data_IF_189211696869
#
_entry.id   IF_189211696869
#
_cell.length_a   1.000
_cell.length_b   1.000
_cell.length_c   1.000
_cell.angle_alpha   90.00
_cell.angle_beta   90.00
_cell.angle_gamma   90.00
#
_symmetry.space_group_name_H-M   'P 1'
#
loop_
_entity.id
_entity.type
_entity.pdbx_description
1 polymer ?
#
# COMPACT_ATOMS: atom_id res chain seq x y z
N UNK A 1 30.41 4.11 0.75
CA UNK A 1 28.85 4.30 0.17
C UNK A 1 28.25 3.30 -0.86
N UNK A 2 27.77 2.13 -0.41
CA UNK A 2 27.25 1.37 -2.14
C UNK A 2 26.62 2.08 -2.55
N UNK A 3 26.50 2.19 -4.06
CA UNK A 3 25.94 2.79 -4.85
C UNK A 3 24.06 1.93 -4.96
N UNK A 4 23.25 2.00 -4.43
CA UNK A 4 21.97 1.56 -4.95
C UNK A 4 21.95 0.91 -6.61
N UNK A 5 21.81 -0.34 -6.83
CA UNK A 5 21.73 -1.07 -7.98
C UNK A 5 20.69 -0.54 -9.04
N UNK A 6 20.64 -0.75 -9.81
CA UNK A 6 19.81 -0.07 -11.27
C UNK A 6 19.56 -0.88 -12.05
N UNK A 7 18.20 -0.32 -12.17
CA UNK A 7 17.33 -2.09 -13.09
C UNK A 7 18.22 -2.21 -14.54
N UNK A 8 19.24 -1.53 -15.09
CA UNK A 8 19.48 -1.49 -16.58
C UNK A 8 18.72 -1.32 -17.23
N UNK A 9 17.33 -0.70 -17.37
CA UNK A 9 16.68 -0.26 -18.61
C UNK A 9 16.33 1.23 -18.36
N UNK A 10 15.92 2.20 -19.55
CA UNK A 10 15.78 3.62 -19.60
C UNK A 10 14.88 3.58 -18.65
N UNK A 11 13.78 2.85 -18.72
CA UNK A 11 12.35 2.95 -18.04
C UNK A 11 11.72 1.64 -17.95
N UNK A 12 11.57 1.63 -16.49
CA UNK A 12 10.67 -0.34 -16.38
C UNK A 12 8.91 -0.03 -16.18
N UNK A 13 8.46 1.00 -16.56
CA UNK A 13 7.27 0.98 -16.51
C UNK A 13 6.19 -0.01 -17.38
N UNK A 14 6.42 -0.46 -18.58
CA UNK A 14 5.84 -1.61 -18.93
C UNK A 14 6.35 -3.09 -18.62
N UNK A 15 7.39 -2.79 -18.04
CA UNK A 15 7.89 -4.17 -17.14
C UNK A 15 6.63 -4.25 -15.90
N UNK A 16 6.94 -3.04 -15.20
CA UNK A 16 6.12 -3.02 -13.52
C UNK A 16 4.40 -3.39 -14.10
N UNK A 17 3.73 -3.06 -15.37
CA UNK A 17 2.28 -3.10 -15.66
C UNK A 17 2.58 -4.34 -15.90
N UNK A 18 3.49 -5.17 -16.77
CA UNK A 18 3.30 -6.68 -17.24
C UNK A 18 3.21 -7.43 -15.85
N UNK A 19 4.35 -7.39 -15.14
CA UNK A 19 4.72 -8.30 -13.80
C UNK A 19 4.11 -7.87 -12.71
N UNK A 20 3.59 -7.05 -12.53
CA UNK A 20 2.34 -6.32 -11.49
C UNK A 20 2.98 -6.80 -10.04
N UNK A 21 2.68 -7.75 -9.01
CA UNK A 21 3.24 -8.01 -7.81
C UNK A 21 4.57 -8.50 -7.59
N UNK A 22 4.68 -9.02 -9.15
CA UNK A 22 6.16 -9.82 -8.74
C UNK A 22 7.34 -9.24 -9.57
N UNK A 23 7.02 -7.56 -9.74
CA UNK A 23 8.01 -7.41 -10.19
C UNK A 23 9.04 -6.43 -9.27
N UNK A 24 8.95 -6.37 -8.40
CA UNK A 24 9.61 -5.93 -6.98
C UNK A 24 10.93 -7.69 -6.76
N UNK A 25 9.80 -8.74 -6.53
CA UNK A 25 10.32 -9.74 -5.72
C UNK A 25 11.46 -10.40 -7.42
N UNK A 26 11.02 -10.15 -8.88
CA UNK A 26 11.83 -11.22 -9.56
C UNK A 26 13.21 -9.83 -10.04
N UNK A 27 13.17 -8.45 -9.78
CA UNK A 27 14.09 -7.88 -9.66
C UNK A 27 15.28 -8.03 -8.96
N UNK A 28 14.93 -7.82 -7.57
CA UNK A 28 15.80 -8.29 -6.37
C UNK A 28 16.52 -9.62 -6.60
N UNK A 29 15.74 -10.47 -7.02
CA UNK A 29 16.40 -11.89 -6.99
C UNK A 29 17.46 -12.18 -8.29
N UNK A 30 16.65 -10.94 -9.21
CA UNK A 30 17.79 -10.97 -10.40
C UNK A 30 19.54 -10.17 -10.26
N UNK A 31 18.94 -9.35 -9.49
CA UNK A 31 20.34 -8.31 -9.12
C UNK A 31 21.23 -8.48 -7.80
N UNK A 32 20.51 -9.72 -7.06
CA UNK A 32 20.96 -10.33 -5.86
C UNK A 32 20.94 -9.42 -4.55
N UNK A 33 20.12 -8.29 -4.54
CA UNK A 33 19.66 -7.25 -3.30
C UNK A 33 17.96 -7.19 -3.34
N UNK A 34 17.83 -6.53 -1.95
CA UNK A 34 16.57 -6.04 -1.95
C UNK A 34 16.24 -4.86 -2.08
N UNK A 35 17.00 -4.43 -3.09
CA UNK A 35 16.97 -2.34 -2.79
C UNK A 35 17.58 -2.04 -4.10
N UNK A 36 16.99 -1.76 -5.20
CA UNK A 36 17.15 -1.10 -6.20
C UNK A 36 16.51 -0.03 -6.88
N UNK A 37 17.12 0.84 -7.84
CA UNK A 37 16.32 1.49 -7.96
C UNK A 37 16.32 1.96 -9.99
N UNK A 38 14.78 1.48 -10.26
CA UNK A 38 13.92 1.54 -11.64
C UNK A 38 13.88 2.74 -11.80
N UNK A 39 13.28 3.02 -13.19
CA UNK A 39 12.87 4.34 -13.73
C UNK A 39 11.48 4.37 -13.70
N UNK A 40 10.29 5.11 -13.51
CA UNK A 40 9.27 4.44 -13.25
C UNK A 40 8.46 5.60 -13.70
N UNK A 41 7.39 5.50 -14.96
CA UNK A 41 6.83 7.48 -15.58
C UNK A 41 7.99 7.75 -15.57
N UNK A 42 9.22 7.49 -15.84
CA UNK A 42 10.64 8.79 -16.49
C UNK A 42 10.87 8.72 -14.61
N UNK A 43 10.56 9.06 -13.88
CA UNK A 43 11.04 9.27 -12.79
C UNK A 43 11.66 8.25 -11.70
N UNK A 44 12.91 8.73 -11.37
CA UNK A 44 14.11 7.71 -10.41
C UNK A 44 12.94 7.23 -9.27
N UNK A 45 12.75 6.02 -8.77
CA UNK A 45 12.08 5.61 -8.11
C UNK A 45 12.96 4.43 -7.67
N UNK A 46 12.82 3.85 -6.01
CA UNK A 46 13.68 3.15 -5.08
C UNK A 46 12.71 1.80 -4.56
N UNK A 47 13.02 1.02 -5.64
CA UNK A 47 12.02 -0.46 -4.89
C UNK A 47 12.82 -1.23 -3.68
N UNK A 48 12.31 -1.87 -3.05
CA UNK A 48 12.68 -2.44 -1.65
C UNK A 48 11.76 -3.26 -1.24
N UNK A 49 12.30 -4.27 -0.42
CA UNK A 49 11.65 -5.45 -0.13
C UNK A 49 12.35 -5.71 1.73
N UNK A 50 11.66 -6.99 1.92
CA UNK A 50 12.36 -7.58 2.96
C UNK A 50 11.72 -6.60 4.41
N UNK A 51 12.10 -7.06 5.77
CA UNK A 51 11.73 -6.81 7.14
C UNK A 51 12.52 -5.06 7.88
N UNK A 52 13.63 -5.50 7.21
CA UNK A 52 14.08 -3.84 7.79
C UNK A 52 14.09 -2.97 6.26
N UNK A 53 14.15 -2.90 5.67
CA UNK A 53 13.77 -1.69 4.46
C UNK A 53 12.19 -1.32 4.59
N UNK A 54 11.08 -2.46 5.10
CA UNK A 54 10.01 -2.16 5.61
C UNK A 54 9.86 -1.05 6.39
N UNK A 55 10.71 -1.28 7.41
CA UNK A 55 10.68 -0.50 8.92
C UNK A 55 11.04 0.80 8.36
N UNK A 56 12.45 0.98 7.91
CA UNK A 56 12.71 1.96 7.25
C UNK A 56 11.46 3.01 6.62
N UNK A 57 10.89 2.34 5.41
CA UNK A 57 10.09 2.92 4.71
C UNK A 57 9.15 3.43 5.81
N UNK A 58 8.58 2.74 6.48
CA UNK A 58 7.95 3.12 7.58
C UNK A 58 8.21 4.12 8.80
N UNK A 59 9.42 4.74 8.88
CA UNK A 59 9.94 5.72 9.27
C UNK A 59 9.41 7.21 9.04
N UNK A 60 8.50 7.72 9.20
CA UNK A 60 8.15 9.24 9.03
C UNK A 60 9.09 10.19 9.29
N UNK A 61 10.26 9.75 9.94
CA UNK A 61 11.41 11.10 9.88
C UNK A 61 11.64 11.20 8.58
N UNK A 62 11.55 9.70 8.20
CA UNK A 62 12.71 9.53 6.99
C UNK A 62 11.75 9.99 5.46
N UNK A 63 10.81 9.38 5.21
CA UNK A 63 9.92 9.05 4.44
C UNK A 63 8.60 10.13 4.83
N UNK A 64 7.89 10.79 3.90
CA UNK A 64 6.94 11.80 3.56
C UNK A 64 5.67 11.04 2.63
N UNK A 65 4.84 10.92 2.71
CA UNK A 65 3.76 10.57 2.09
C UNK A 65 2.77 11.58 1.26
N UNK A 66 3.32 12.58 1.61
CA UNK A 66 2.43 13.80 0.55
C UNK A 66 2.85 14.15 -0.94
N UNK A 67 2.53 14.45 -1.68
CA UNK A 67 2.72 14.33 -3.36
C UNK A 67 3.88 13.19 -3.95
N UNK A 68 3.70 12.27 -3.05
CA UNK A 68 3.83 10.94 -3.75
C UNK A 68 2.77 10.04 -4.96
N UNK A 69 2.05 10.24 -4.89
CA UNK A 69 1.56 9.70 -6.13
C UNK A 69 0.32 10.58 -7.04
N UNK A 70 0.14 10.75 -8.01
CA UNK A 70 -0.27 11.08 -8.86
C UNK A 70 -2.11 11.94 -8.21
N UNK A 71 -2.14 13.27 -8.41
CA UNK A 71 -3.18 13.78 -7.85
C UNK A 71 -4.56 13.22 -8.34
N UNK A 72 -4.68 12.73 -9.32
CA UNK A 72 -6.13 11.67 -10.13
C UNK A 72 -5.80 10.58 -9.70
N UNK A 73 -4.97 9.54 -9.24
CA UNK A 73 -4.98 8.51 -8.95
C UNK A 73 -5.55 8.49 -7.39
N UNK A 74 -4.55 9.49 -6.58
CA UNK A 74 -5.46 9.78 -5.26
C UNK A 74 -6.91 9.84 -4.88
N UNK A 75 -7.12 10.56 -5.93
CA UNK A 75 -8.42 11.26 -6.11
C UNK A 75 -9.56 10.00 -6.33
N UNK A 76 -8.75 9.10 -7.09
CA UNK A 76 -9.85 8.17 -8.20
C UNK A 76 -9.90 6.93 -6.92
N UNK A 77 -8.42 6.58 -5.99
CA UNK A 77 -8.70 5.74 -4.93
C UNK A 77 -9.28 6.15 -4.01
N UNK A 78 -8.63 7.02 -3.40
CA UNK A 78 -8.93 7.16 -1.93
C UNK A 78 -9.62 8.67 -1.31
N UNK A 79 -10.34 9.63 -2.79
CA UNK A 79 -10.79 10.42 -2.80
C UNK A 79 -9.53 12.30 -1.83
N UNK A 80 -9.99 12.77 -2.38
CA UNK A 80 -8.86 14.19 -1.40
C UNK A 80 -8.90 14.06 -0.12
N UNK A 81 -7.73 14.29 0.29
CA UNK A 81 -7.82 14.37 1.71
C UNK A 81 -7.64 13.22 2.63
N UNK A 82 -7.57 12.01 2.26
CA UNK A 82 -7.47 10.56 2.47
C UNK A 82 -6.14 10.41 3.65
N UNK A 83 -6.48 9.96 4.75
CA UNK A 83 -5.48 9.68 5.65
C UNK A 83 -3.51 9.52 4.92
N UNK A 84 -4.03 8.36 3.81
CA UNK A 84 -2.64 8.24 2.79
C UNK A 84 -1.81 9.10 2.42
N UNK A 85 -2.39 10.19 2.45
CA UNK A 85 -1.92 11.90 1.49
C UNK A 85 -1.67 12.26 2.91
N UNK A 86 -1.62 12.10 4.22
CA UNK A 86 -1.20 13.12 5.53
C UNK A 86 0.01 12.47 6.18
N UNK A 87 0.96 13.69 6.36
CA UNK A 87 2.22 13.13 7.39
C UNK A 87 1.96 14.11 8.68
N UNK A 88 2.86 13.78 9.45
CA UNK A 88 3.31 14.70 10.50
C UNK A 88 2.08 14.05 11.65
N UNK A 89 1.61 15.17 12.66
CA UNK A 89 0.70 15.21 13.49
C UNK A 89 -1.08 14.84 12.75
N UNK A 90 -1.18 15.68 11.50
CA UNK A 90 -2.38 15.39 11.20
C UNK A 90 -2.34 14.00 10.53
N UNK A 91 -1.44 13.18 10.36
CA UNK A 91 -1.73 11.60 9.77
C UNK A 91 -2.06 10.86 11.60
N UNK A 92 -0.94 11.02 12.73
CA UNK A 92 -1.20 10.28 13.52
C UNK A 92 -2.52 10.54 14.31
N UNK A 93 -3.18 11.84 14.51
CA UNK A 93 -4.38 12.40 14.77
C UNK A 93 -5.57 11.09 14.08
N UNK A 94 -5.63 11.64 13.06
CA UNK A 94 -6.58 10.63 11.76
C UNK A 94 -6.31 9.55 12.50
N UNK A 95 -5.25 8.61 12.11
CA UNK A 95 -4.58 7.07 12.61
C UNK A 95 -5.26 6.88 13.57
N UNK A 96 -4.86 7.38 14.94
CA UNK A 96 -5.55 7.03 16.12
C UNK A 96 -7.19 7.00 16.34
N UNK A 97 -7.92 7.99 15.51
CA UNK A 97 -9.26 8.03 15.37
C UNK A 97 -10.18 6.82 15.08
N UNK A 98 -8.82 6.27 13.85
CA UNK A 98 -9.65 5.17 12.93
C UNK A 98 -9.47 3.49 13.65
N UNK A 99 -8.15 3.76 14.96
CA UNK A 99 -7.85 2.53 16.21
C UNK A 99 -8.63 2.77 16.77
N UNK A 100 -9.15 3.96 17.43
CA UNK A 100 -9.71 3.66 18.28
C UNK A 100 -11.93 3.01 18.30
N UNK A 101 -11.71 3.04 16.84
CA UNK A 101 -13.15 2.48 16.79
C UNK A 101 -12.65 0.78 15.98
N UNK A 102 -11.40 0.32 16.46
CA UNK A 102 -10.93 -0.73 15.76
C UNK A 102 -10.81 -1.52 17.43
N UNK A 103 -10.95 -1.47 18.57
CA UNK A 103 -11.22 -2.38 19.53
C UNK A 103 -11.32 -3.81 19.58
N UNK A 104 -10.70 -4.82 20.50
CA UNK A 104 -11.20 -6.18 20.20
C UNK A 104 -12.90 -6.07 20.14
N UNK A 105 -13.02 -5.63 21.28
CA UNK A 105 -14.92 -5.63 21.22
C UNK A 105 -15.68 -5.14 20.23
N UNK A 106 -15.38 -4.09 19.65
CA UNK A 106 -16.13 -3.39 18.21
C UNK A 106 -15.69 -4.37 17.21
N UNK A 107 -14.83 -5.13 17.08
CA UNK A 107 -14.02 -5.85 15.85
C UNK A 107 -15.37 -7.48 15.92
N UNK A 108 -15.17 -8.15 17.10
CA UNK A 108 -16.27 -8.79 17.53
C UNK A 108 -17.50 -8.86 17.15
N UNK A 109 -17.92 -7.77 17.63
CA UNK A 109 -19.21 -7.62 17.46
C UNK A 109 -19.35 -7.13 15.87
N UNK A 110 -18.83 -6.35 15.09
CA UNK A 110 -18.68 -6.55 13.28
C UNK A 110 -18.82 -7.66 13.21
N UNK A 111 -18.26 -8.47 13.65
CA UNK A 111 -17.97 -9.63 12.82
C UNK A 111 -19.58 -10.78 13.52
N UNK A 112 -19.91 -10.54 14.64
CA UNK A 112 -21.09 -11.00 14.55
C UNK A 112 -22.58 -10.30 13.66
N UNK A 113 -22.37 -9.15 13.49
CA UNK A 113 -23.43 -8.37 12.52
C UNK A 113 -23.22 -9.21 10.90
N UNK A 114 -21.73 -8.98 10.73
CA UNK A 114 -21.64 -9.69 9.24
C UNK A 114 -22.02 -10.88 9.27
N UNK A 115 -21.54 -11.60 9.97
CA UNK A 115 -22.36 -13.12 10.07
C UNK A 115 -24.25 -13.43 9.97
N UNK A 116 -24.38 -12.93 10.91
CA UNK A 116 -26.22 -12.13 10.94
C UNK A 116 -26.78 -12.25 9.63
N UNK A 117 -25.97 -10.77 8.82
CA UNK A 117 -26.52 -10.44 7.55
C UNK A 117 -25.91 -11.75 6.23
N UNK A 118 -24.94 -12.31 6.29
CA UNK A 118 -24.40 -13.47 5.66
C UNK A 118 -25.40 -14.43 5.45
N UNK A 119 -25.92 -14.95 6.60
CA UNK A 119 -27.25 -15.65 6.93
C UNK A 119 -28.51 -15.21 6.43
N UNK A 120 -28.53 -14.22 6.24
CA UNK A 120 -30.29 -13.36 6.22
C UNK A 120 -30.41 -13.05 4.77
N UNK A 121 -28.95 -12.91 4.06
CA UNK A 121 -28.85 -12.63 2.68
C UNK A 121 -28.73 -14.19 1.97
N UNK A 122 -28.64 -15.23 2.30
CA UNK A 122 -28.09 -16.94 2.03
C UNK A 122 -29.30 -17.56 1.75
N UNK A 123 -30.20 -16.86 2.84
CA UNK A 123 -31.71 -17.44 3.25
C UNK A 123 -32.72 -16.50 1.86
N UNK A 124 -32.41 -15.90 1.55
CA UNK A 124 -33.11 -14.80 0.45
C UNK A 124 -32.90 -15.55 -0.62
N UNK A 125 -31.56 -15.81 -0.99
CA UNK A 125 -31.23 -16.24 -2.40
C UNK A 125 -31.44 -17.53 -2.36
N UNK A 126 -32.16 -18.63 -1.31
CA UNK A 126 -32.20 -19.79 -1.63
C UNK A 126 -33.81 -19.50 -1.84
N UNK A 127 -34.68 -18.92 -1.17
CA UNK A 127 -35.93 -18.56 -1.44
C UNK A 127 -36.09 -17.93 -2.82
N UNK A 128 -35.84 -17.70 -3.84
CA UNK A 128 -35.24 -16.89 -5.26
C UNK A 128 -35.37 -17.99 -6.63
N UNK A 129 -34.52 -18.94 -5.61
CA UNK A 129 -33.99 -20.21 -6.89
C UNK A 129 -34.74 -21.52 -6.89
#
# INVERSE_FOLDING_TARGET
MHEIPRDGVPDSTLSFARDGYLFITKRCTRLGTDLFRPRLMLQSTVCMRGEELARLFYDNERFKRTGVAPSRLQETLFGRGGVQGLDGNSHRCRKEMFLSLMSAERIAELAELSAAQWHRSAANWERRF
#
